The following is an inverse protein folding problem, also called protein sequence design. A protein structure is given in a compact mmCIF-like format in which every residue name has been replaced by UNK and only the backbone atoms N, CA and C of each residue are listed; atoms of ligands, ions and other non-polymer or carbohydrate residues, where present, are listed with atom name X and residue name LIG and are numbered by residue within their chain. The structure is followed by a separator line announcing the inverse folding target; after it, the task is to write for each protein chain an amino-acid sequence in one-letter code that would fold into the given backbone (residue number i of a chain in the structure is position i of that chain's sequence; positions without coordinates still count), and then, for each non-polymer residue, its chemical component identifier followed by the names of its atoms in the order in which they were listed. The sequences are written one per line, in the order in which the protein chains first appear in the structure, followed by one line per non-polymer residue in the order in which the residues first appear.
data_IF_456278318819
#
_entry.id   IF_456278318819
#
_cell.length_a   1.000
_cell.length_b   1.000
_cell.length_c   1.000
_cell.angle_alpha   90.00
_cell.angle_beta   90.00
_cell.angle_gamma   90.00
#
_symmetry.space_group_name_H-M   'P 1'
#
loop_
_entity.id
_entity.type
_entity.pdbx_description
1 polymer ?
#
# COMPACT_ATOMS: atom_id res chain seq x y z
N UNK A 1 -42.14 15.54 -31.74
CA UNK A 1 -40.66 16.26 -32.38
C UNK A 1 -39.48 15.98 -31.39
N UNK A 2 -39.97 15.99 -30.03
CA UNK A 2 -39.12 16.40 -28.90
C UNK A 2 -38.64 14.97 -28.34
N UNK A 3 -39.15 13.47 -28.70
CA UNK A 3 -38.35 12.21 -28.30
C UNK A 3 -37.68 12.27 -28.85
N UNK A 4 -37.35 11.80 -29.86
CA UNK A 4 -36.47 12.36 -31.30
C UNK A 4 -35.07 12.99 -30.47
N UNK A 5 -35.15 14.19 -30.08
CA UNK A 5 -34.25 14.71 -29.32
C UNK A 5 -33.34 14.13 -28.12
N UNK A 6 -34.62 13.86 -27.51
CA UNK A 6 -33.74 13.28 -25.66
C UNK A 6 -32.95 11.91 -26.07
N UNK A 7 -33.29 11.14 -26.92
CA UNK A 7 -32.65 9.92 -27.29
C UNK A 7 -31.72 10.11 -27.74
N UNK A 8 -31.33 11.20 -28.53
CA UNK A 8 -29.77 11.55 -29.30
C UNK A 8 -28.76 12.13 -27.61
N UNK A 9 -29.67 12.68 -26.87
CA UNK A 9 -28.52 13.49 -26.04
C UNK A 9 -28.00 12.41 -25.11
N UNK A 10 -29.00 11.67 -24.43
CA UNK A 10 -29.08 10.40 -24.16
C UNK A 10 -27.74 9.58 -24.69
N UNK A 11 -28.07 9.13 -25.59
CA UNK A 11 -27.06 7.87 -26.37
C UNK A 11 -25.08 9.14 -26.39
N UNK A 12 -25.46 10.12 -26.67
CA UNK A 12 -24.02 10.95 -26.36
C UNK A 12 -23.33 10.85 -25.01
N UNK A 13 -24.43 11.31 -24.13
CA UNK A 13 -23.48 11.08 -22.77
C UNK A 13 -23.18 10.26 -22.52
N UNK A 14 -24.01 8.62 -22.91
CA UNK A 14 -24.00 7.40 -22.64
C UNK A 14 -22.89 7.24 -23.40
N UNK A 15 -22.53 7.42 -24.11
CA UNK A 15 -20.96 6.93 -25.04
C UNK A 15 -19.80 8.00 -24.31
N UNK A 16 -20.11 9.22 -23.73
CA UNK A 16 -19.11 10.17 -23.18
C UNK A 16 -18.79 9.10 -21.99
N UNK A 17 -19.70 8.69 -21.51
CA UNK A 17 -19.50 8.30 -19.81
C UNK A 17 -18.75 7.14 -20.34
N UNK A 18 -18.60 6.17 -21.48
CA UNK A 18 -18.16 5.04 -21.97
C UNK A 18 -17.02 5.03 -21.64
N UNK A 19 -16.96 6.13 -22.59
CA UNK A 19 -15.15 6.86 -22.90
C UNK A 19 -14.51 7.46 -21.73
N UNK A 20 -15.10 7.85 -21.12
CA UNK A 20 -14.62 8.45 -19.90
C UNK A 20 -13.73 7.30 -18.76
N UNK A 21 -14.77 6.27 -18.94
CA UNK A 21 -14.50 4.75 -17.79
C UNK A 21 -13.73 3.89 -18.49
N UNK A 22 -13.37 3.85 -20.02
CA UNK A 22 -12.01 3.09 -20.72
C UNK A 22 -11.26 4.01 -20.78
N UNK A 23 -10.77 5.07 -20.75
CA UNK A 23 -9.59 6.08 -20.47
C UNK A 23 -9.06 5.85 -18.99
N UNK A 24 -10.03 5.85 -18.35
CA UNK A 24 -9.58 5.53 -16.54
C UNK A 24 -9.13 4.43 -16.33
N UNK A 25 -9.97 3.09 -16.96
CA UNK A 25 -9.61 1.78 -17.06
C UNK A 25 -8.21 1.80 -17.22
N UNK A 26 -7.60 2.39 -18.79
CA UNK A 26 -6.55 2.41 -19.61
C UNK A 26 -5.41 3.10 -18.60
N UNK A 27 -5.71 3.88 -17.63
CA UNK A 27 -4.63 5.05 -16.90
C UNK A 27 -4.25 3.66 -15.39
N UNK A 28 -5.78 3.27 -15.13
CA UNK A 28 -5.16 2.34 -13.89
C UNK A 28 -4.60 1.30 -14.15
N UNK A 29 -4.73 0.58 -15.27
CA UNK A 29 -3.74 -0.56 -15.85
C UNK A 29 -2.62 0.06 -15.96
N UNK A 30 -1.92 0.81 -16.86
CA UNK A 30 -1.02 1.26 -17.31
C UNK A 30 -0.01 1.92 -15.84
N UNK A 31 -0.75 1.92 -15.14
CA UNK A 31 -0.44 2.54 -13.14
C UNK A 31 -0.25 0.98 -12.59
N UNK A 32 -1.05 0.03 -12.62
CA UNK A 32 -0.76 -1.33 -12.66
C UNK A 32 1.11 -2.08 -12.93
N UNK A 33 0.77 -1.74 -14.55
CA UNK A 33 1.80 -2.13 -15.33
C UNK A 33 3.27 -1.40 -14.56
N UNK A 34 3.61 0.06 -14.57
CA UNK A 34 4.48 0.29 -13.73
C UNK A 34 4.70 -0.13 -12.42
N UNK A 35 3.92 -0.16 -11.34
CA UNK A 35 4.36 -0.40 -10.01
C UNK A 35 4.55 -1.74 -9.95
N UNK A 36 4.18 -2.98 -10.95
CA UNK A 36 4.41 -4.30 -11.19
C UNK A 36 6.44 -4.67 -11.55
N UNK A 37 6.77 -3.70 -12.66
CA UNK A 37 7.32 -3.37 -12.66
C UNK A 37 8.91 -3.10 -11.84
N UNK A 38 8.57 -1.79 -10.56
CA UNK A 38 9.14 -1.08 -9.65
C UNK A 38 9.17 -2.11 -8.75
N UNK A 39 7.96 -3.34 -8.80
CA UNK A 39 7.80 -3.82 -7.34
C UNK A 39 8.96 -4.43 -6.69
N UNK A 40 10.05 -4.90 -7.56
CA UNK A 40 11.43 -5.58 -6.65
C UNK A 40 11.82 -4.33 -6.10
N UNK A 41 11.69 -3.39 -6.19
CA UNK A 41 12.66 -1.66 -5.50
C UNK A 41 13.27 -1.07 -6.93
N UNK A 42 13.53 -0.27 -6.83
CA UNK A 42 13.64 0.71 -7.77
C UNK A 42 15.39 0.99 -7.93
N UNK A 43 16.20 0.22 -8.59
CA UNK A 43 17.46 -0.08 -8.75
C UNK A 43 18.03 1.59 -8.16
N UNK A 44 17.96 2.48 -8.67
CA UNK A 44 18.39 3.78 -8.52
C UNK A 44 17.57 4.84 -8.60
N UNK A 45 16.84 5.61 -7.97
CA UNK A 45 16.04 7.20 -7.96
C UNK A 45 17.09 7.92 -7.67
N UNK A 46 17.53 8.81 -8.46
CA UNK A 46 18.63 9.83 -8.75
C UNK A 46 17.42 10.40 -8.63
N UNK A 47 17.53 11.70 -7.60
CA UNK A 47 17.08 13.12 -7.25
C UNK A 47 17.71 13.83 -7.89
N UNK A 48 17.57 14.51 -8.84
CA UNK A 48 18.05 16.36 -8.89
C UNK A 48 17.13 17.05 -8.16
N UNK A 49 17.64 18.00 -7.63
CA UNK A 49 17.13 19.09 -6.78
C UNK A 49 17.03 20.39 -8.40
N UNK A 50 16.14 21.16 -8.61
CA UNK A 50 15.45 21.90 -9.46
C UNK A 50 15.00 22.82 -8.73
N UNK A 51 15.46 23.94 -8.08
CA UNK A 51 15.19 24.73 -7.28
C UNK A 51 13.68 24.70 -6.81
N UNK A 52 13.47 23.91 -6.24
CA UNK A 52 11.82 23.96 -5.76
C UNK A 52 11.45 21.94 -5.64
N UNK A 53 12.02 21.41 -6.80
CA UNK A 53 11.39 19.92 -7.34
C UNK A 53 12.14 19.26 -7.40
N UNK A 54 12.24 17.98 -6.96
CA UNK A 54 12.90 16.55 -7.45
C UNK A 54 12.55 16.11 -8.46
N UNK A 55 13.23 15.75 -9.82
CA UNK A 55 12.56 15.22 -10.62
C UNK A 55 13.75 13.67 -10.38
N UNK A 56 13.06 12.58 -11.17
CA UNK A 56 13.85 11.19 -11.07
C UNK A 56 14.82 11.10 -12.26
N UNK A 57 15.96 11.24 -12.47
CA UNK A 57 16.66 10.59 -13.40
C UNK A 57 17.15 9.25 -13.39
N UNK A 58 17.54 9.13 -14.83
CA UNK A 58 18.02 7.61 -15.34
C UNK A 58 19.66 7.82 -15.13
N UNK A 59 20.01 8.55 -14.97
CA UNK A 59 21.85 8.76 -15.72
C UNK A 59 22.48 9.56 -14.58
N UNK A 60 23.72 9.67 -14.16
CA UNK A 60 24.42 10.16 -12.78
C UNK A 60 24.59 11.55 -13.35
N UNK A 61 23.98 12.83 -12.95
CA UNK A 61 24.40 14.15 -12.75
C UNK A 61 25.53 14.57 -11.36
N UNK A 62 26.26 15.31 -11.70
CA UNK A 62 27.07 15.99 -10.30
C UNK A 62 25.53 16.90 -9.59
N UNK A 63 25.57 16.28 -8.23
CA UNK A 63 24.58 16.77 -7.69
C UNK A 63 23.49 16.12 -7.40
N UNK A 64 23.54 14.50 -7.63
CA UNK A 64 22.36 13.84 -7.73
C UNK A 64 22.40 12.86 -6.39
N UNK A 65 20.86 12.42 -5.75
CA UNK A 65 20.61 12.20 -4.56
C UNK A 65 20.28 10.91 -4.87
N UNK A 66 20.59 9.60 -4.44
CA UNK A 66 20.14 8.44 -4.35
C UNK A 66 18.78 8.23 -3.11
N UNK A 67 17.87 8.24 -3.23
CA UNK A 67 16.54 7.92 -2.84
C UNK A 67 17.54 6.54 -1.55
N UNK A 68 17.99 5.77 -1.66
CA UNK A 68 18.66 4.92 -0.53
C UNK A 68 19.34 5.08 0.21
N UNK A 69 20.13 6.11 -0.19
CA UNK A 69 20.89 6.89 1.09
C UNK A 69 20.25 7.99 2.26
N UNK A 70 19.28 8.57 1.44
CA UNK A 70 18.03 8.95 2.16
C UNK A 70 17.40 8.66 2.75
N UNK A 71 16.68 7.11 2.22
CA UNK A 71 16.19 6.04 3.45
C UNK A 71 17.19 5.34 4.63
N UNK A 72 18.36 5.60 4.24
CA UNK A 72 19.60 4.58 5.37
C UNK A 72 20.07 5.56 6.24
N UNK A 73 20.25 7.08 6.13
CA UNK A 73 19.99 8.12 6.32
C UNK A 73 18.32 8.14 7.58
N UNK A 74 17.52 8.26 7.65
CA UNK A 74 16.10 8.07 8.07
C UNK A 74 15.68 6.67 9.04
N UNK A 75 16.06 5.65 8.50
CA UNK A 75 16.84 4.48 9.23
C UNK A 75 17.27 4.73 10.47
N UNK A 76 18.61 5.24 10.14
CA UNK A 76 19.64 5.48 11.29
C UNK A 76 18.86 6.42 12.72
N UNK A 77 17.97 7.56 12.09
CA UNK A 77 17.49 8.38 13.28
C UNK A 77 15.90 7.87 13.55
N UNK A 78 16.01 6.18 12.49
CA UNK A 78 14.14 5.94 13.15
C UNK A 78 14.51 4.65 14.03
N UNK A 79 15.74 3.99 14.04
CA UNK A 79 16.29 2.95 14.93
C UNK A 79 16.15 2.09 13.96
N UNK A 80 16.11 1.93 12.27
CA UNK A 80 15.73 1.12 11.87
C UNK A 80 14.61 0.52 11.58
N UNK A 81 13.84 1.08 11.50
CA UNK A 81 11.91 0.84 12.52
C UNK A 81 11.38 0.46 10.68
N UNK A 82 12.03 0.93 9.59
CA UNK A 82 11.83 0.76 8.08
C UNK A 82 12.06 -0.87 8.15
N UNK A 83 13.73 -0.67 8.15
CA UNK A 83 13.85 -2.53 8.34
C UNK A 83 13.28 -3.78 8.40
N UNK A 84 13.24 -3.23 9.78
CA UNK A 84 12.95 -4.40 10.73
C UNK A 84 11.57 -4.80 10.55
N UNK A 85 10.53 -3.15 9.64
CA UNK A 85 9.45 -4.23 9.38
C UNK A 85 9.25 -4.31 7.81
N UNK A 86 9.96 -4.28 7.33
CA UNK A 86 10.36 -5.06 6.39
C UNK A 86 10.80 -6.77 6.12
N UNK A 87 11.60 -6.88 7.35
CA UNK A 87 11.92 -7.95 7.79
C UNK A 87 10.50 -8.70 8.79
N UNK A 88 9.79 -7.91 8.97
CA UNK A 88 8.62 -8.99 9.46
C UNK A 88 7.56 -9.21 8.44
N UNK A 89 7.39 -8.27 7.28
CA UNK A 89 6.60 -8.56 6.10
C UNK A 89 7.50 -9.62 4.93
N UNK A 90 8.62 -9.92 5.28
CA UNK A 90 9.42 -10.55 4.41
C UNK A 90 8.91 -12.23 4.43
N UNK A 91 9.03 -12.26 6.36
CA UNK A 91 9.38 -13.36 7.46
C UNK A 91 7.46 -14.18 7.00
N UNK A 92 6.44 -13.33 6.69
CA UNK A 92 5.17 -13.49 6.32
C UNK A 92 5.40 -14.07 4.81
N UNK A 93 5.66 -13.37 4.12
CA UNK A 93 5.51 -13.74 2.91
C UNK A 93 5.99 -14.66 2.33
N UNK A 94 7.32 -15.37 3.10
CA UNK A 94 8.15 -16.15 2.74
C UNK A 94 7.11 -17.81 3.92
N UNK A 95 6.35 -17.54 4.19
CA UNK A 95 5.64 -18.55 5.42
C UNK A 95 4.15 -18.76 4.24
N UNK A 96 4.16 -20.12 4.73
CA UNK A 96 3.29 -21.53 3.90
C UNK A 96 1.44 -20.53 4.24
N UNK A 97 0.86 -20.14 3.53
CA UNK A 97 -0.40 -20.23 3.49
C UNK A 97 -0.82 -18.62 4.38
N UNK A 98 0.14 -17.74 4.75
CA UNK A 98 0.50 -16.51 4.77
C UNK A 98 0.21 -15.06 4.13
N UNK A 99 -0.56 -14.32 4.37
CA UNK A 99 -0.27 -13.07 2.95
C UNK A 99 -0.54 -11.73 3.62
N UNK A 100 0.30 -10.41 3.39
CA UNK A 100 0.61 -9.79 3.40
C UNK A 100 -0.45 -8.37 2.99
N UNK A 101 -1.50 -7.65 3.83
CA UNK A 101 -2.51 -6.82 3.17
C UNK A 101 -2.34 -5.51 4.09
N UNK A 102 -2.21 -4.47 2.99
CA UNK A 102 -2.06 -3.32 3.11
C UNK A 102 -3.03 -2.31 3.57
N UNK A 103 -3.82 -2.00 4.10
CA UNK A 103 -4.77 -1.06 4.34
C UNK A 103 -4.64 0.73 4.88
N UNK A 104 -4.57 1.78 4.11
CA UNK A 104 -4.36 2.55 4.70
C UNK A 104 -5.36 3.81 3.69
N UNK A 105 -5.04 5.38 4.92
CA UNK A 105 -5.79 6.21 4.40
C UNK A 105 -5.36 7.27 3.10
N UNK A 106 -4.02 6.75 2.73
CA UNK A 106 -3.86 7.84 1.81
C UNK A 106 -4.74 7.27 0.49
N UNK A 107 -4.76 8.13 -0.33
CA UNK A 107 -5.57 7.90 -1.75
C UNK A 107 -4.63 6.86 -2.57
N UNK A 108 -5.40 6.10 -3.09
CA UNK A 108 -4.66 5.15 -3.95
C UNK A 108 -3.17 4.83 -4.88
N UNK A 109 -3.36 5.92 -5.19
CA UNK A 109 -1.90 6.22 -6.28
C UNK A 109 -0.95 6.87 -5.55
N UNK A 110 -1.11 7.59 -4.37
CA UNK A 110 -0.06 7.98 -3.35
C UNK A 110 0.60 6.48 -2.70
N UNK A 111 -0.37 6.02 -2.06
CA UNK A 111 -0.42 4.94 -1.93
C UNK A 111 0.80 4.13 -1.94
N UNK A 112 0.55 3.41 -3.72
CA UNK A 112 1.25 2.66 -4.42
C UNK A 112 2.82 3.47 -4.56
N UNK A 113 3.14 4.59 -4.83
CA UNK A 113 3.96 5.23 -4.91
C UNK A 113 4.85 5.16 -4.06
N UNK A 114 4.37 5.85 -2.61
CA UNK A 114 5.07 5.40 -1.49
C UNK A 114 5.48 4.07 -1.06
N UNK A 115 4.98 2.90 -1.44
CA UNK A 115 5.33 1.24 -1.11
C UNK A 115 6.44 1.34 -2.08
N UNK A 116 6.75 1.48 -3.11
CA UNK A 116 7.29 1.49 -4.31
C UNK A 116 8.96 2.40 -3.63
N UNK A 117 8.78 3.68 -2.92
CA UNK A 117 9.54 4.49 -3.12
C UNK A 117 10.61 4.17 -1.42
N UNK A 118 9.68 3.52 -0.74
CA UNK A 118 9.95 3.32 0.54
C UNK A 118 10.66 1.38 0.84
N UNK A 119 10.62 0.80 -0.67
CA UNK A 119 10.97 -0.67 -1.01
C UNK A 119 9.85 -1.74 -0.27
N UNK A 120 8.71 -1.47 0.09
CA UNK A 120 7.52 -2.07 0.86
C UNK A 120 6.81 -2.81 -0.36
N UNK A 121 6.85 -2.57 -1.35
CA UNK A 121 6.05 -2.79 -3.03
C UNK A 121 6.16 -4.72 -2.92
N UNK A 122 7.26 -4.48 -2.60
CA UNK A 122 7.91 -6.31 -3.06
C UNK A 122 7.07 -7.34 -2.18
N UNK A 123 6.41 -7.19 -0.85
CA UNK A 123 5.83 -7.78 -0.21
C UNK A 123 4.05 -7.25 -0.26
N UNK A 124 3.73 -6.34 -1.58
CA UNK A 124 2.38 -6.72 -1.45
C UNK A 124 1.98 -6.41 -2.86
N UNK A 125 1.22 -7.57 -3.13
CA UNK A 125 0.79 -7.56 -4.73
C UNK A 125 0.00 -5.99 -5.03
N UNK A 126 0.02 -5.55 -6.13
CA UNK A 126 -1.43 -4.14 -6.21
C UNK A 126 -2.50 -4.73 -5.76
N UNK A 127 -3.16 -5.95 -5.81
CA UNK A 127 -4.54 -6.01 -5.18
C UNK A 127 -4.73 -6.46 -3.79
N UNK A 128 -3.29 -6.87 -3.10
CA UNK A 128 -3.46 -6.60 -1.21
C UNK A 128 -3.19 -4.95 -1.01
N UNK A 129 -3.53 -3.93 -1.78
CA UNK A 129 -3.53 -2.78 -1.63
C UNK A 129 -5.04 -1.61 -1.75
N UNK A 130 -5.10 -1.68 -0.21
CA UNK A 130 -6.90 -0.81 0.37
C UNK A 130 -6.54 0.20 0.23
N UNK A 131 -7.08 1.34 -0.26
CA UNK A 131 -7.24 2.67 0.09
C UNK A 131 -8.51 2.77 1.24
N UNK A 132 -8.23 3.61 2.05
CA UNK A 132 -9.64 4.33 2.53
C UNK A 132 -9.56 5.44 2.93
N UNK A 133 -9.27 5.97 1.73
CA UNK A 133 -9.18 7.44 1.37
C UNK A 133 -10.56 8.12 1.19
N UNK A 134 -12.08 7.38 0.95
CA UNK A 134 -12.82 7.55 0.39
C UNK A 134 -14.43 6.42 1.26
N UNK A 135 -13.44 5.49 1.99
CA UNK A 135 -14.33 4.52 2.80
C UNK A 135 -13.35 4.27 4.14
N UNK A 136 -14.38 3.68 4.72
CA UNK A 136 -13.86 3.78 6.14
C UNK A 136 -13.02 2.15 5.92
N UNK A 137 -11.53 2.22 6.90
CA UNK A 137 -10.92 0.67 7.11
C UNK A 137 -12.14 -0.89 7.42
N UNK A 138 -13.10 -0.31 8.37
CA UNK A 138 -13.82 -1.54 8.65
C UNK A 138 -14.59 -2.25 6.65
N UNK A 139 -14.64 -1.23 5.76
CA UNK A 139 -15.16 -1.05 5.13
C UNK A 139 -14.27 -2.09 3.68
N UNK A 140 -13.01 -1.50 4.18
CA UNK A 140 -11.99 -2.64 3.19
C UNK A 140 -11.76 -3.91 3.70
N UNK A 141 -11.47 -3.71 5.28
CA UNK A 141 -11.54 -5.36 5.93
C UNK A 141 -12.68 -6.06 5.66
N UNK A 142 -14.00 -5.78 4.97
CA UNK A 142 -14.93 -6.73 4.85
C UNK A 142 -14.57 -7.04 3.42
N UNK A 143 -14.63 -6.17 2.36
CA UNK A 143 -13.74 -6.61 1.41
C UNK A 143 -12.62 -7.65 1.19
N UNK A 144 -11.79 -7.72 2.04
CA UNK A 144 -10.83 -8.38 1.92
C UNK A 144 -11.42 -9.65 2.71
N UNK A 145 -11.88 -9.84 3.67
CA UNK A 145 -13.34 -11.00 4.12
C UNK A 145 -13.64 -11.63 3.02
N UNK A 146 -14.25 -11.04 2.39
CA UNK A 146 -15.45 -11.12 1.24
C UNK A 146 -14.18 -11.69 -0.07
N UNK A 147 -12.80 -11.51 -0.38
CA UNK A 147 -12.51 -11.83 -1.34
C UNK A 147 -11.59 -13.27 -0.88
N UNK A 148 -10.82 -13.18 0.42
CA UNK A 148 -10.10 -14.52 1.21
C UNK A 148 -11.04 -15.60 1.49
N UNK A 149 -11.82 -15.19 2.00
CA UNK A 149 -12.68 -16.06 2.77
C UNK A 149 -13.22 -15.27 4.35
N UNK A 150 -14.28 -15.39 4.51
CA UNK A 150 -14.60 -15.70 6.16
C UNK A 150 -13.73 -15.89 7.19
N UNK A 151 -13.88 -15.71 7.67
CA UNK A 151 -13.05 -16.29 9.26
C UNK A 151 -13.29 -17.08 9.74
N UNK A 152 -13.94 -18.42 9.24
CA UNK A 152 -14.08 -19.68 9.63
C UNK A 152 -13.31 -20.50 8.27
N UNK A 153 -12.53 -19.36 7.49
CA UNK A 153 -11.69 -20.22 6.72
C UNK A 153 -9.76 -19.19 6.59
N UNK A 154 -10.28 -18.33 7.12
CA UNK A 154 -8.95 -17.69 6.97
C UNK A 154 -9.18 -16.82 8.17
N UNK A 155 -7.97 -17.02 9.00
CA UNK A 155 -7.34 -15.67 10.60
C UNK A 155 -6.98 -14.63 10.16
N UNK A 156 -7.44 -13.73 10.95
CA UNK A 156 -7.16 -12.21 9.95
C UNK A 156 -6.65 -11.44 11.41
N UNK A 157 -5.29 -11.01 11.54
CA UNK A 157 -4.80 -10.15 12.42
C UNK A 157 -4.36 -8.94 12.35
N UNK A 158 -5.18 -7.92 12.36
CA UNK A 158 -4.83 -6.36 12.13
C UNK A 158 -3.02 -6.27 12.86
N UNK A 159 -2.27 -5.62 12.23
CA UNK A 159 -0.87 -5.12 12.73
C UNK A 159 -1.16 -3.15 12.38
N UNK A 160 -1.48 -2.77 13.38
CA UNK A 160 -1.48 -0.91 13.42
C UNK A 160 -1.14 -0.10 14.35
N UNK A 161 -1.43 1.08 14.07
CA UNK A 161 -1.57 2.06 15.34
C UNK A 161 -2.51 1.64 16.20
N UNK A 162 -2.74 2.58 17.45
CA UNK A 162 -3.32 2.81 18.34
C UNK A 162 -5.31 2.89 17.87
N UNK A 163 -4.98 3.85 16.89
CA UNK A 163 -6.24 4.62 16.01
C UNK A 163 -7.04 2.89 15.60
N UNK A 164 -6.01 2.02 15.31
CA UNK A 164 -7.19 0.53 14.85
C UNK A 164 -7.24 -0.48 15.49
N UNK A 165 -7.19 0.10 17.22
CA UNK A 165 -8.00 -0.90 18.55
C UNK A 165 -9.26 -1.04 18.64
N UNK A 166 -9.92 0.34 17.93
CA UNK A 166 -11.25 0.05 18.40
C UNK A 166 -12.07 -0.28 17.38
N UNK A 167 -11.33 -0.37 16.04
CA UNK A 167 -11.86 -0.86 14.76
C UNK A 167 -11.61 -1.90 14.65
N UNK A 168 -10.54 -2.99 15.29
CA UNK A 168 -10.36 -4.31 15.64
C UNK A 168 -11.22 -4.86 16.86
N UNK A 169 -11.41 -4.17 17.75
CA UNK A 169 -12.84 -4.98 18.47
C UNK A 169 -14.19 -4.60 18.15
N UNK A 170 -14.49 -4.47 17.40
CA UNK A 170 -15.93 -4.15 16.83
C UNK A 170 -15.76 -5.25 15.95
N UNK A 171 -14.65 -5.67 15.03
CA UNK A 171 -14.73 -6.77 14.35
C UNK A 171 -14.19 -8.15 14.38
N UNK A 172 -14.07 -7.69 16.10
CA UNK A 172 -13.85 -9.37 16.60
C UNK A 172 -12.44 -10.02 16.13
N UNK A 173 -11.63 -9.13 15.97
CA UNK A 173 -10.07 -9.32 14.98
C UNK A 173 -8.92 -9.13 15.96
N UNK A 174 -8.08 -10.03 16.22
CA UNK A 174 -6.85 -9.82 16.85
C UNK A 174 -5.99 -8.96 16.32
N UNK A 175 -5.75 -7.77 17.66
CA UNK A 175 -4.70 -6.47 17.35
C UNK A 175 -3.51 -6.80 17.69
N UNK A 176 -2.31 -6.37 16.68
CA UNK A 176 -1.05 -6.29 17.03
C UNK A 176 -0.75 -4.64 17.06
N UNK A 177 -0.03 -4.11 18.10
CA UNK A 177 0.02 -2.70 18.12
C UNK A 177 0.90 -2.29 17.75
N UNK A 178 1.52 -1.46 16.79
CA UNK A 178 3.23 -0.93 16.40
C UNK A 178 3.01 0.36 16.28
N UNK A 179 2.34 0.81 17.35
CA UNK A 179 2.51 2.30 17.53
C UNK A 179 3.75 2.81 18.25
N UNK A 180 4.89 3.89 17.50
CA UNK A 180 5.77 4.44 17.65
C UNK A 180 5.99 4.72 19.18
N UNK A 181 5.07 5.05 19.70
CA UNK A 181 5.04 5.76 21.15
C UNK A 181 5.82 5.32 22.53
N UNK A 182 5.20 3.43 21.98
CA UNK A 182 6.14 2.43 23.06
C UNK A 182 7.98 2.10 22.52
N UNK A 183 8.48 3.40 22.12
CA UNK A 183 9.83 3.14 21.44
C UNK A 183 10.00 1.81 20.33
N UNK A 184 10.03 1.11 19.55
CA UNK A 184 9.78 0.38 19.02
C UNK A 184 9.82 -0.74 19.50
N UNK A 185 9.77 -1.09 20.68
CA UNK A 185 9.17 -2.52 21.48
C UNK A 185 8.55 -3.05 20.67
N UNK A 186 7.26 -2.57 20.47
CA UNK A 186 6.25 -3.63 19.77
C UNK A 186 6.97 -4.39 18.43
N UNK A 187 7.45 -3.46 17.52
CA UNK A 187 7.74 -4.26 16.30
C UNK A 187 8.76 -5.04 16.48
N UNK A 188 9.56 -5.42 17.35
CA UNK A 188 10.53 -6.07 17.93
C UNK A 188 9.91 -7.31 18.79
N UNK A 189 8.60 -7.08 19.20
CA UNK A 189 8.02 -8.52 20.10
C UNK A 189 7.70 -9.10 18.29
N UNK A 190 6.69 -8.11 17.68
CA UNK A 190 5.89 -8.76 16.61
C UNK A 190 6.98 -9.72 15.38
N UNK A 191 8.11 -8.99 15.69
CA UNK A 191 9.31 -9.76 14.66
C UNK A 191 9.66 -10.98 15.67
N UNK A 192 9.82 -11.19 16.74
CA UNK A 192 9.96 -12.00 17.46
C UNK A 192 8.67 -13.11 17.40
N UNK A 193 7.48 -12.92 17.70
CA UNK A 193 6.31 -13.66 17.71
C UNK A 193 6.43 -14.43 16.02
N UNK A 194 6.49 -13.55 14.84
CA UNK A 194 6.49 -13.95 13.67
C UNK A 194 7.85 -15.04 13.57
N UNK A 195 9.17 -14.99 14.21
CA UNK A 195 10.10 -15.76 14.16
C UNK A 195 9.91 -17.23 14.79
N UNK A 196 9.33 -17.14 15.73
CA UNK A 196 8.83 -18.59 17.12
C UNK A 196 7.04 -18.52 16.05
N UNK A 197 6.83 -18.16 15.19
CA UNK A 197 5.91 -18.92 15.10
C UNK A 197 4.45 -19.07 15.19
N UNK A 198 4.31 -18.31 16.11
CA UNK A 198 3.02 -17.50 17.01
C UNK A 198 2.05 -17.03 16.77
N UNK A 199 2.10 -16.70 15.26
CA UNK A 199 1.38 -15.56 14.19
C UNK A 199 1.00 -16.55 13.24
N UNK A 200 1.24 -17.91 12.88
CA UNK A 200 1.60 -18.15 11.01
C UNK A 200 1.28 -19.96 11.54
#
# INVERSE_FOLDING_TARGET
TAAATTTTLRTVMNNHHKQVSQKLSDRFYRIKTVYNQYRGGIPTIQLVKNDETYTAMSQPSSGTVNILDILNEIDHFTLDWRKRSLDCLKMISESQNCTNIIITRMPLLIALGYLVCLGFSRYFDIDQVYSSSKMSKEACIKRVKKRFGATNRCSYIIVGDKEDVDMAKKLDLPYWNTSRSDGHRQLLQLHTALKEGYLM
#
